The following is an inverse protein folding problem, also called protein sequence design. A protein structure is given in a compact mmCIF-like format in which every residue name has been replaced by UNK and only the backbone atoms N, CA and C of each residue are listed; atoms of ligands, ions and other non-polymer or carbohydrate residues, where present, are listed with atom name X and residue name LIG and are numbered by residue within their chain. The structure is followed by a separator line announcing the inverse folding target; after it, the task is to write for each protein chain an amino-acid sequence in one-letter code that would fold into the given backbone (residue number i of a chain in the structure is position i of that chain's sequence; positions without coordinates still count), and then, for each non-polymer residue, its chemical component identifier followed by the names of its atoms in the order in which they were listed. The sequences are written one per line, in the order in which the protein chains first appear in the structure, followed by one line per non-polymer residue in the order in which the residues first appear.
data_IF_340890541739
#
_entry.id   IF_340890541739
#
_cell.length_a   1.000
_cell.length_b   1.000
_cell.length_c   1.000
_cell.angle_alpha   90.00
_cell.angle_beta   90.00
_cell.angle_gamma   90.00
#
_symmetry.space_group_name_H-M   'P 1'
#
loop_
_entity.id
_entity.type
_entity.pdbx_description
1 polymer ?
#
# COMPACT_ATOMS: atom_id res chain seq x y z
N UNK A 1 -5.56 -27.93 4.76
CA UNK A 1 -4.97 -26.45 5.65
C UNK A 1 -5.54 -25.14 4.56
N UNK A 2 -6.30 -24.48 4.90
CA UNK A 2 -6.78 -23.41 4.16
C UNK A 2 -5.42 -22.25 4.02
N UNK A 3 -5.50 -22.11 3.11
CA UNK A 3 -4.57 -20.83 2.14
C UNK A 3 -5.29 -19.96 2.36
N UNK A 4 -4.30 -18.72 2.54
CA UNK A 4 -4.54 -17.15 2.57
C UNK A 4 -3.93 -16.36 0.83
N UNK A 5 -5.17 -15.88 -0.19
CA UNK A 5 -4.90 -15.08 -0.84
C UNK A 5 -3.48 -14.35 -0.76
N UNK A 6 -2.46 -13.90 -1.15
CA UNK A 6 -1.33 -12.88 -1.69
C UNK A 6 -1.25 -12.92 -3.10
N UNK A 7 -1.04 -11.70 -3.40
CA UNK A 7 -1.03 -11.19 -4.43
C UNK A 7 0.30 -10.18 -4.56
N UNK A 8 1.05 -9.85 -3.52
CA UNK A 8 1.82 -9.26 -3.30
C UNK A 8 1.11 -7.28 -2.60
N UNK A 9 -0.36 -7.63 -2.18
CA UNK A 9 -0.70 -6.69 -1.52
C UNK A 9 -0.62 -6.71 -0.39
N UNK A 10 -1.84 -7.10 0.45
CA UNK A 10 -2.11 -7.38 1.86
C UNK A 10 -2.95 -8.55 1.64
N UNK A 11 -2.68 -9.90 2.71
CA UNK A 11 -3.16 -10.74 2.83
C UNK A 11 -4.59 -10.93 3.34
N UNK A 12 -5.16 -12.38 3.02
CA UNK A 12 -6.98 -12.29 3.36
C UNK A 12 -7.45 -13.34 2.33
N UNK A 13 -8.64 -13.94 2.37
CA UNK A 13 -9.25 -14.32 1.55
C UNK A 13 -8.85 -14.24 0.24
N UNK A 14 -9.79 -12.63 0.23
CA UNK A 14 -9.01 -12.23 -1.27
C UNK A 14 -7.54 -11.21 -1.31
N UNK A 15 -6.27 -11.39 -1.72
CA UNK A 15 -5.31 -11.19 -1.47
C UNK A 15 -5.48 -9.46 -2.39
N UNK A 16 -5.12 -8.68 -2.03
CA UNK A 16 -4.78 -7.26 -2.74
C UNK A 16 -3.42 -7.55 -3.90
N UNK A 17 -3.47 -6.63 -4.59
CA UNK A 17 -2.17 -6.27 -5.45
C UNK A 17 -0.80 -6.04 -5.47
N UNK A 18 -0.17 -6.67 -5.63
CA UNK A 18 1.52 -6.15 -5.80
C UNK A 18 1.73 -4.69 -6.05
N UNK A 19 2.90 -3.95 -5.85
CA UNK A 19 3.45 -2.84 -6.06
C UNK A 19 4.71 -3.50 -6.86
N UNK A 20 4.92 -2.43 -8.16
CA UNK A 20 5.99 -2.69 -8.98
C UNK A 20 6.63 -1.72 -8.92
N UNK A 21 8.48 -1.51 -8.04
CA UNK A 21 8.93 -0.74 -8.13
C UNK A 21 10.55 -1.00 -8.38
N UNK A 22 11.54 0.23 -8.70
CA UNK A 22 13.10 -0.30 -9.00
C UNK A 22 13.75 0.50 -7.77
N UNK A 23 14.56 -0.65 -7.01
CA UNK A 23 15.15 -0.45 -5.84
C UNK A 23 16.92 -0.54 -6.03
N UNK A 24 17.49 0.67 -5.63
CA UNK A 24 18.24 0.89 -5.46
C UNK A 24 19.48 -0.29 -4.53
N UNK A 25 18.80 -0.72 -3.84
CA UNK A 25 19.30 -1.65 -2.64
C UNK A 25 18.63 -3.34 -2.35
N UNK A 26 19.39 -4.37 -2.97
CA UNK A 26 18.23 -5.36 -2.73
C UNK A 26 17.55 -5.76 -1.37
N UNK A 27 16.92 -6.57 -1.64
CA UNK A 27 16.07 -7.24 -0.02
C UNK A 27 14.61 -7.76 -0.37
N UNK A 28 14.22 -8.35 0.72
CA UNK A 28 12.88 -9.09 0.33
C UNK A 28 11.48 -8.20 -0.16
N UNK A 29 10.32 -8.64 -0.37
CA UNK A 29 9.83 -7.60 -0.85
C UNK A 29 8.81 -6.60 0.36
N UNK A 30 9.26 -6.44 1.74
CA UNK A 30 9.08 -6.09 2.63
C UNK A 30 10.09 -5.27 3.49
N UNK A 31 11.49 -5.85 2.97
CA UNK A 31 12.60 -4.88 3.95
C UNK A 31 12.85 -3.19 4.08
N UNK A 32 12.33 -2.68 4.29
CA UNK A 32 12.43 -1.74 5.04
C UNK A 32 13.47 -0.72 4.18
N UNK A 33 14.75 -1.59 4.55
CA UNK A 33 15.81 -0.44 3.83
C UNK A 33 15.77 -0.11 2.24
N UNK A 34 15.63 -1.80 2.10
CA UNK A 34 15.33 -2.08 0.28
C UNK A 34 14.02 -1.25 -0.19
N UNK A 35 12.86 -1.19 0.56
CA UNK A 35 11.46 0.04 0.34
C UNK A 35 12.04 1.42 0.44
N UNK A 36 13.23 1.81 1.40
CA UNK A 36 13.22 3.34 1.02
C UNK A 36 13.95 3.62 -0.17
N UNK A 37 14.34 2.48 -0.72
CA UNK A 37 15.98 2.76 -2.17
C UNK A 37 15.16 3.19 -3.17
N UNK A 38 13.09 2.80 -3.11
CA UNK A 38 13.10 2.91 -4.62
C UNK A 38 13.05 4.27 -5.27
N UNK A 39 13.34 4.06 -6.31
CA UNK A 39 13.45 5.32 -7.18
C UNK A 39 11.59 5.63 -7.83
N UNK A 40 11.05 4.51 -8.51
CA UNK A 40 9.51 4.46 -8.49
C UNK A 40 8.50 3.18 -8.03
N UNK A 41 7.62 3.58 -7.93
CA UNK A 41 6.63 2.84 -7.25
C UNK A 41 5.69 2.83 -8.40
N UNK A 42 4.88 1.87 -9.01
CA UNK A 42 3.82 1.72 -9.36
C UNK A 42 2.44 0.75 -8.45
N UNK A 43 1.77 1.50 -7.86
CA UNK A 43 1.14 0.88 -7.08
C UNK A 43 -0.55 -0.32 -7.40
N UNK A 44 -0.34 -1.34 -6.66
CA UNK A 44 -1.50 -2.20 -6.56
C UNK A 44 -2.52 -1.55 -6.56
N UNK A 45 -3.97 -2.59 -6.76
CA UNK A 45 -4.90 -2.28 -6.49
C UNK A 45 -5.56 -2.74 -4.90
N UNK A 46 -6.63 -2.68 -4.57
CA UNK A 46 -7.08 -3.54 -3.33
C UNK A 46 -7.78 -4.83 -3.93
N UNK A 47 -8.22 -5.61 -3.07
CA UNK A 47 -8.98 -6.42 -3.53
C UNK A 47 -10.21 -6.80 -3.49
N UNK A 48 -11.07 -6.91 -4.16
CA UNK A 48 -12.97 -6.94 -4.55
C UNK A 48 -12.85 -7.81 -3.42
N UNK A 49 -14.45 -7.58 -2.93
CA UNK A 49 -15.30 -8.51 -2.06
C UNK A 49 -16.46 -8.50 -2.23
N UNK A 50 -17.52 -9.31 -1.96
CA UNK A 50 -18.61 -10.06 -2.16
C UNK A 50 -19.62 -8.70 -2.39
N UNK A 51 -19.57 -7.57 -1.99
CA UNK A 51 -20.22 -6.52 -2.43
C UNK A 51 -19.81 -5.20 -2.71
N UNK A 52 -18.50 -5.11 -3.22
CA UNK A 52 -17.29 -4.39 -3.06
C UNK A 52 -16.09 -4.09 -4.02
N UNK A 53 -15.74 -3.18 -4.79
CA UNK A 53 -14.68 -3.24 -5.42
C UNK A 53 -13.22 -2.95 -4.86
N UNK A 54 -12.84 -3.41 -5.05
CA UNK A 54 -11.19 -2.97 -4.85
C UNK A 54 -10.59 -1.68 -5.21
N UNK A 55 -9.99 -0.73 -4.40
CA UNK A 55 -9.96 0.66 -4.88
C UNK A 55 -8.82 0.34 -5.51
N UNK A 56 -9.10 1.19 -6.78
CA UNK A 56 -7.45 1.10 -7.95
C UNK A 56 -6.24 1.66 -7.19
N UNK A 57 -4.90 1.43 -7.80
CA UNK A 57 -4.16 1.56 -7.62
C UNK A 57 -3.58 2.60 -8.83
N UNK A 58 -2.06 2.82 -9.03
CA UNK A 58 -1.26 3.24 -10.10
C UNK A 58 -1.41 4.64 -10.14
N UNK A 59 -2.61 5.50 -9.31
CA UNK A 59 -1.85 7.18 -8.98
C UNK A 59 -1.42 7.35 -8.10
N UNK A 60 -0.77 8.96 -7.54
CA UNK A 60 -0.09 9.21 -6.05
C UNK A 60 -0.77 9.43 -4.96
N UNK A 61 -2.20 9.39 -5.71
CA UNK A 61 -2.99 8.85 -4.60
C UNK A 61 -3.48 7.91 -4.72
N UNK A 62 -4.00 6.39 -3.67
CA UNK A 62 -4.60 5.18 -3.81
C UNK A 62 -5.92 5.63 -4.03
N UNK A 63 -6.96 5.11 -4.47
CA UNK A 63 -8.08 5.15 -4.80
C UNK A 63 -8.66 4.35 -3.16
N UNK A 64 -10.07 4.57 -3.00
CA UNK A 64 -10.99 3.90 -1.71
C UNK A 64 -11.24 2.77 -2.67
N UNK A 65 -12.10 1.89 -1.89
CA UNK A 65 -13.13 0.65 -2.70
C UNK A 65 -13.97 1.59 -3.10
N UNK A 66 -14.77 1.24 -3.97
CA UNK A 66 -16.03 1.76 -4.47
C UNK A 66 -17.17 2.15 -3.19
N UNK A 67 -17.41 1.11 -2.29
CA UNK A 67 -18.08 1.79 -0.56
C UNK A 67 -17.47 2.58 -0.31
N UNK A 68 -16.11 2.47 -0.49
CA UNK A 68 -15.67 3.64 0.66
C UNK A 68 -15.29 2.74 1.93
N UNK A 69 -14.78 1.72 1.98
CA UNK A 69 -14.99 1.01 3.05
C UNK A 69 -13.20 0.58 3.71
N UNK A 70 -12.88 0.12 2.46
CA UNK A 70 -11.22 0.23 2.58
C UNK A 70 -10.62 1.38 1.70
N UNK A 71 -9.91 2.34 2.63
CA UNK A 71 -9.15 3.44 2.27
C UNK A 71 -7.68 3.85 1.61
N UNK A 72 -7.38 3.95 0.24
CA UNK A 72 -6.64 4.14 -0.36
C UNK A 72 -5.19 4.73 0.33
N UNK A 73 -3.77 3.99 0.05
CA UNK A 73 -2.85 4.96 0.40
C UNK A 73 -2.43 5.96 -0.24
N UNK A 74 -1.62 7.04 0.57
CA UNK A 74 -1.60 8.50 0.58
C UNK A 74 0.03 8.52 0.18
N UNK A 75 0.57 10.02 0.12
CA UNK A 75 1.82 10.18 0.26
C UNK A 75 2.34 10.35 1.36
N UNK A 76 1.81 9.87 2.53
CA UNK A 76 1.89 10.03 3.88
C UNK A 76 1.44 9.18 5.23
N UNK A 77 0.71 8.20 4.64
CA UNK A 77 0.07 7.11 5.29
C UNK A 77 -0.59 6.24 4.52
N UNK A 78 -0.51 4.91 5.12
CA UNK A 78 -1.35 3.77 4.41
C UNK A 78 -3.05 4.34 4.42
N UNK A 79 -3.53 3.68 3.87
CA UNK A 79 -5.20 3.57 3.83
C UNK A 79 -5.15 2.69 5.33
N UNK A 80 -6.92 3.73 5.74
CA UNK A 80 -7.08 2.92 6.59
C UNK A 80 -8.34 1.54 6.91
N UNK A 81 -8.27 1.30 7.36
CA UNK A 81 -9.27 -0.19 7.64
C UNK A 81 -9.12 -1.23 8.72
N UNK A 82 -9.81 -2.52 8.74
CA UNK A 82 -9.32 -3.07 10.09
C UNK A 82 -7.60 -3.50 10.39
N UNK A 83 -7.21 -3.52 9.23
CA UNK A 83 -6.28 -3.85 8.98
C UNK A 83 -5.11 -2.21 8.05
N UNK A 84 -4.83 -1.41 8.54
CA UNK A 84 -4.01 -0.26 7.66
C UNK A 84 -2.97 -0.72 6.92
N UNK A 85 -3.12 -0.47 5.84
CA UNK A 85 -1.95 -0.53 4.76
C UNK A 85 -0.81 0.78 5.64
N UNK A 86 0.76 0.59 5.14
CA UNK A 86 1.66 0.67 5.59
C UNK A 86 2.60 0.95 4.63
N UNK A 87 3.70 1.76 5.14
CA UNK A 87 4.81 1.58 3.68
C UNK A 87 5.10 0.53 3.03
N UNK A 88 5.20 0.20 1.78
CA UNK A 88 5.73 -0.96 0.93
C UNK A 88 4.43 -1.73 0.98
N UNK A 89 3.59 -1.37 1.83
CA UNK A 89 2.68 -2.90 1.88
C UNK A 89 1.45 -2.59 1.85
N UNK A 90 -0.05 -3.16 1.64
CA UNK A 90 -1.16 -3.46 1.67
C UNK A 90 -1.58 -3.94 3.08
N UNK A 91 -2.39 -3.39 3.82
CA UNK A 91 -3.38 -4.09 4.93
C UNK A 91 -3.84 -5.22 4.74
N UNK A 92 -3.82 -6.18 5.94
CA UNK A 92 -4.53 -7.55 5.50
C UNK A 92 -4.08 -8.09 6.71
N UNK A 93 -5.10 -9.38 6.64
CA UNK A 93 -4.90 -10.69 7.34
C UNK A 93 -4.85 -11.74 7.15
N UNK A 94 -3.81 -12.63 7.36
CA UNK A 94 -3.47 -13.98 6.73
C UNK A 94 -4.70 -15.00 7.73
N UNK A 95 -5.08 -14.90 8.51
CA UNK A 95 -5.56 -15.86 9.57
C UNK A 95 -7.59 -15.70 9.32
N UNK A 96 -7.85 -14.80 8.22
CA UNK A 96 -8.77 -14.32 7.89
C UNK A 96 -9.26 -15.03 6.39
N UNK A 97 -9.66 -16.12 6.44
CA UNK A 97 -9.73 -16.39 5.09
C UNK A 97 -11.13 -17.49 4.77
N UNK A 98 -11.96 -17.35 5.76
CA UNK A 98 -13.46 -18.16 5.60
C UNK A 98 -14.62 -17.18 5.28
N UNK A 99 -15.52 -17.44 5.79
CA UNK A 99 -16.99 -16.30 6.01
C UNK A 99 -16.28 -15.04 6.56
N UNK A 100 -15.67 -15.09 7.40
CA UNK A 100 -14.74 -13.77 8.00
C UNK A 100 -13.76 -13.07 7.41
N UNK A 101 -13.39 -13.26 6.38
CA UNK A 101 -12.22 -12.95 5.41
C UNK A 101 -12.20 -12.15 5.16
N UNK A 102 -11.29 -11.16 4.45
CA UNK A 102 -11.31 -9.90 4.16
C UNK A 102 -11.09 -9.45 3.08
N UNK A 103 -11.06 -8.85 2.57
CA UNK A 103 -10.40 -8.16 1.03
C UNK A 103 -9.34 -7.19 1.39
N UNK A 104 -8.11 -7.69 1.06
CA UNK A 104 -6.34 -6.91 1.01
C UNK A 104 -6.07 -5.90 0.61
N UNK A 105 -5.87 -4.83 1.04
CA UNK A 105 -5.40 -3.56 0.30
C UNK A 105 -4.34 -4.09 -0.75
N UNK A 106 -4.01 -2.86 -1.34
CA UNK A 106 -3.05 -3.32 -2.32
C UNK A 106 -1.76 -2.01 -1.93
N UNK A 107 -1.11 -2.68 -2.29
CA UNK A 107 1.05 -2.31 -2.06
C UNK A 107 1.25 -1.45 -2.91
N UNK A 108 1.90 -0.06 -2.58
CA UNK A 108 2.22 0.83 -3.19
C UNK A 108 3.42 1.53 -2.51
N UNK A 109 3.87 2.79 -2.33
CA UNK A 109 4.77 3.62 -1.71
C UNK A 109 3.84 3.37 -0.57
N UNK A 110 2.84 3.98 -0.09
CA UNK A 110 2.01 3.61 1.18
C UNK A 110 0.84 2.39 0.58
N UNK A 111 0.67 1.47 1.23
CA UNK A 111 -0.42 0.51 0.72
C UNK A 111 -1.30 0.82 1.29
N UNK A 112 -2.54 0.66 0.69
CA UNK A 112 -4.30 1.03 0.79
C UNK A 112 -4.39 -0.22 2.08
N UNK A 113 -5.91 0.04 2.57
CA UNK A 113 -5.97 -0.74 3.69
C UNK A 113 -7.11 -1.61 3.59
N UNK A 114 -7.55 -2.77 4.17
CA UNK A 114 -8.73 -3.81 4.39
C UNK A 114 -9.95 -2.93 4.69
N UNK A 115 -10.81 -3.55 4.04
CA UNK A 115 -12.45 -2.70 4.34
C UNK A 115 -12.66 -2.85 6.06
N UNK A 116 -12.97 -1.39 6.63
CA UNK A 116 -13.67 -1.40 8.24
C UNK A 116 -14.79 -1.99 8.33
N UNK A 117 -15.12 -2.97 7.29
CA UNK A 117 -16.51 -3.71 7.29
C UNK A 117 -16.27 -5.11 6.65
N UNK A 118 -15.51 -6.15 7.58
CA UNK A 118 -14.47 -6.42 7.30
C UNK A 118 -14.68 -8.06 6.69
N UNK A 119 -15.95 -8.43 6.42
CA UNK A 119 -16.64 -9.39 5.77
C UNK A 119 -17.28 -9.59 4.47
N UNK A 120 -16.88 -8.40 3.73
CA UNK A 120 -18.06 -8.24 2.73
C UNK A 120 -17.91 -6.88 1.84
N UNK A 121 -16.78 -6.28 2.12
CA UNK A 121 -16.20 -4.67 1.47
C UNK A 121 -14.97 -5.11 1.16
N UNK A 122 -14.15 -4.53 -0.42
CA UNK A 122 -12.99 -4.33 -1.08
C UNK A 122 -12.00 -3.61 0.17
N UNK A 123 -10.90 -3.67 -0.53
CA UNK A 123 -9.44 -3.30 0.24
C UNK A 123 -9.89 -1.69 -0.47
N UNK A 124 -8.82 -1.01 -0.08
CA UNK A 124 -8.10 0.37 -0.92
C UNK A 124 -6.84 -0.08 -1.84
N UNK A 125 -6.52 0.63 -3.13
CA UNK A 125 -5.58 0.60 -3.73
C UNK A 125 -4.38 1.52 -2.71
N UNK A 126 -2.95 0.78 -3.49
CA UNK A 126 -1.74 1.72 -2.81
C UNK A 126 -1.44 3.11 -3.71
N UNK A 127 -1.20 3.90 -2.77
CA UNK A 127 -0.42 5.37 -4.01
C UNK A 127 1.03 4.78 -4.39
N UNK A 128 1.08 5.46 -5.56
CA UNK A 128 2.47 5.39 -6.47
C UNK A 128 3.67 6.89 -6.12
N UNK A 129 4.50 6.47 -6.42
CA UNK A 129 5.62 7.40 -6.20
C UNK A 129 6.55 7.41 -7.09
N UNK A 130 7.19 8.98 -7.61
CA UNK A 130 8.48 8.93 -8.33
C UNK A 130 9.03 9.88 -7.63
N UNK A 131 10.41 8.89 -7.41
CA UNK A 131 11.66 10.31 -6.66
C UNK A 131 11.31 11.87 -7.20
N UNK A 132 11.19 13.27 -6.72
CA UNK A 132 11.25 13.93 -7.10
C UNK A 132 9.84 14.68 -7.99
N UNK A 133 9.10 13.81 -8.29
CA UNK A 133 7.93 14.41 -9.33
C UNK A 133 7.23 14.99 -8.36
N UNK A 134 6.52 16.07 -9.16
CA UNK A 134 5.96 17.29 -7.58
C UNK A 134 4.62 16.58 -7.73
N UNK A 135 4.02 16.85 -6.25
CA UNK A 135 3.09 16.06 -5.34
C UNK A 135 3.74 14.40 -5.01
N UNK A 136 4.83 14.29 -4.76
CA UNK A 136 5.16 12.76 -4.37
C UNK A 136 6.06 13.25 -3.06
N UNK A 137 5.81 12.83 -2.11
CA UNK A 137 6.17 13.51 -0.76
C UNK A 137 7.66 12.45 -0.44
N UNK A 138 8.76 12.25 -0.06
CA UNK A 138 9.74 11.43 -0.08
C UNK A 138 10.09 11.57 1.50
N UNK A 139 9.69 10.12 2.03
CA UNK A 139 10.51 9.83 3.44
C UNK A 139 12.20 10.32 3.64
N UNK A 140 12.14 10.91 4.85
CA UNK A 140 13.43 11.36 5.46
C UNK A 140 14.46 10.00 5.10
N UNK A 141 15.90 9.96 5.29
CA UNK A 141 16.45 9.13 4.86
C UNK A 141 17.14 8.24 6.84
N UNK A 142 16.30 9.01 7.87
CA UNK A 142 16.48 8.69 9.00
C UNK A 142 15.06 7.83 9.97
N UNK A 143 14.14 7.96 9.06
CA UNK A 143 12.82 6.96 8.86
C UNK A 143 13.37 5.61 9.12
N UNK A 144 12.41 5.14 10.03
CA UNK A 144 12.15 3.67 10.71
C UNK A 144 11.12 2.87 10.26
N UNK A 145 10.64 1.83 10.08
CA UNK A 145 9.36 0.95 10.02
C UNK A 145 8.79 1.42 10.89
N UNK A 146 8.85 1.68 11.96
CA UNK A 146 7.98 2.45 13.22
C UNK A 146 7.25 3.71 13.26
N UNK A 147 8.47 4.55 12.68
CA UNK A 147 8.33 6.18 12.76
C UNK A 147 9.12 6.23 11.73
N UNK A 148 7.85 7.01 10.26
CA UNK A 148 7.82 7.34 9.27
C UNK A 148 8.12 8.94 9.37
N UNK A 149 9.37 9.77 8.96
CA UNK A 149 9.22 11.12 8.60
C UNK A 149 9.02 11.27 7.60
N UNK A 150 8.49 12.86 6.78
CA UNK A 150 9.16 13.10 5.25
C UNK A 150 10.36 13.98 5.20
N UNK A 151 10.43 14.16 4.42
CA UNK A 151 11.52 15.48 3.95
C UNK A 151 10.38 16.78 3.86
N UNK A 152 11.10 17.89 4.52
CA UNK A 152 10.00 18.76 4.54
C UNK A 152 10.83 19.77 3.73
N UNK A 153 12.35 19.77 2.65
CA UNK A 153 13.07 20.67 1.82
C UNK A 153 12.07 20.04 0.64
N UNK A 154 12.39 21.00 -0.30
CA UNK A 154 12.68 21.01 -1.91
C UNK A 154 13.79 20.39 -2.00
N UNK A 155 13.56 19.75 -3.17
CA UNK A 155 14.77 19.06 -4.20
C UNK A 155 15.59 20.63 -4.27
N UNK A 156 16.60 20.76 -3.77
CA UNK A 156 17.29 21.94 -4.35
C UNK A 156 18.47 20.97 -5.80
N UNK A 157 18.04 21.33 -6.85
CA UNK A 157 19.21 20.43 -7.61
C UNK A 157 20.07 22.15 -7.69
N UNK A 158 21.58 21.39 -6.75
CA UNK A 158 22.74 22.14 -7.06
C UNK A 158 23.22 22.04 -8.36
N UNK A 159 23.31 22.17 -9.17
CA UNK A 159 23.90 22.00 -10.24
C UNK A 159 25.60 22.30 -9.98
N UNK A 160 26.50 21.32 -10.54
CA UNK A 160 27.71 21.43 -9.88
C UNK A 160 28.07 21.44 -11.37
#
# INVERSE_FOLDING_TARGET
MLNYSYGGGGPGQFGGGGATDIRLLPGEYDNFTSLKSRIIVAAGAGATDSNDLGGPGGTIEGFNSHGNYGKGGTQISGGQGDSSGKFGKGGGNPNRIDASGNAGGGSGYFGGGTSTIANDYGGGGGSSFISGYPGCIAIAEDSTENSIKFRTEKFKLTLR
#
